data_IF_749846782211
#
_entry.id   IF_749846782211
#
_cell.length_a   1.000
_cell.length_b   1.000
_cell.length_c   1.000
_cell.angle_alpha   90.00
_cell.angle_beta   90.00
_cell.angle_gamma   90.00
#
_symmetry.space_group_name_H-M   'P 1'
#
loop_
_entity.id
_entity.type
_entity.pdbx_description
1 polymer ?
#
# COMPACT_ATOMS: atom_id res chain seq x y z
N UNK A 1 45.46 12.06 -12.95
CA UNK A 1 44.02 10.54 -13.10
C UNK A 1 43.46 11.14 -14.30
N UNK A 2 42.95 10.49 -15.11
CA UNK A 2 42.23 10.36 -15.68
C UNK A 2 40.55 10.85 -15.13
N UNK A 3 40.01 12.38 -16.40
CA UNK A 3 38.89 12.29 -15.90
C UNK A 3 37.98 10.87 -16.67
N UNK A 4 36.81 10.69 -15.41
CA UNK A 4 35.94 9.37 -15.84
C UNK A 4 34.66 10.52 -16.18
N UNK A 5 34.15 10.19 -17.02
CA UNK A 5 32.73 10.20 -17.31
C UNK A 5 31.25 10.22 -15.73
N UNK A 6 30.74 11.15 -16.09
CA UNK A 6 29.50 11.08 -14.95
C UNK A 6 28.80 10.01 -14.64
N UNK A 7 28.65 8.93 -16.39
CA UNK A 7 27.82 7.49 -16.09
C UNK A 7 29.16 6.54 -15.65
N UNK A 8 29.97 6.82 -15.65
CA UNK A 8 31.01 6.04 -15.04
C UNK A 8 31.12 6.24 -13.35
N UNK A 9 31.40 7.55 -13.56
CA UNK A 9 31.44 7.69 -11.74
C UNK A 9 30.50 6.90 -11.09
N UNK A 10 29.15 7.39 -11.64
CA UNK A 10 27.77 6.62 -11.04
C UNK A 10 27.92 5.48 -11.34
N UNK A 11 28.00 4.25 -11.79
CA UNK A 11 28.38 3.02 -12.79
C UNK A 11 29.35 2.64 -11.17
N UNK A 12 30.46 2.92 -11.25
CA UNK A 12 31.14 2.71 -10.08
C UNK A 12 30.87 2.70 -8.45
N UNK A 13 29.90 3.71 -8.14
CA UNK A 13 30.21 3.95 -7.16
C UNK A 13 28.49 3.30 -6.86
N UNK A 14 28.06 2.57 -7.53
CA UNK A 14 26.52 1.84 -7.38
C UNK A 14 27.22 0.41 -7.60
N UNK A 15 27.79 -0.22 -7.63
CA UNK A 15 29.23 -1.19 -8.07
C UNK A 15 29.78 -1.69 -6.50
N UNK A 16 30.26 -0.43 -5.91
CA UNK A 16 31.10 -0.57 -4.56
C UNK A 16 29.99 -0.51 -3.04
N UNK A 17 28.53 0.02 -3.67
CA UNK A 17 27.21 0.34 -2.35
C UNK A 17 26.56 -1.80 -2.40
N UNK A 18 26.89 -2.25 -1.06
CA UNK A 18 25.55 -3.50 -0.94
C UNK A 18 24.40 -2.96 -0.32
N UNK A 19 23.64 -3.81 -0.64
CA UNK A 19 22.35 -3.40 -0.08
C UNK A 19 22.37 -3.99 1.29
N UNK A 20 22.25 -3.03 2.05
CA UNK A 20 21.53 -3.66 3.97
C UNK A 20 20.59 -4.86 4.06
N UNK A 21 21.10 -5.77 5.14
CA UNK A 21 20.04 -6.49 5.50
C UNK A 21 18.59 -5.86 6.25
N UNK A 22 17.41 -6.07 5.84
CA UNK A 22 15.93 -6.21 6.89
C UNK A 22 16.35 -6.53 7.91
N UNK A 23 15.65 -5.46 8.77
CA UNK A 23 15.21 -5.73 10.21
C UNK A 23 13.95 -5.60 10.45
N UNK A 24 13.05 -6.67 11.38
CA UNK A 24 11.98 -6.40 12.18
C UNK A 24 12.01 -4.80 13.21
N UNK A 25 11.03 -4.33 13.10
CA UNK A 25 10.75 -3.16 13.65
C UNK A 25 9.34 -2.62 14.02
N UNK A 26 9.23 -2.62 15.57
CA UNK A 26 7.83 -1.94 15.69
C UNK A 26 7.36 -1.10 14.72
N UNK A 27 6.10 -1.06 14.32
CA UNK A 27 5.14 -0.32 13.51
C UNK A 27 4.99 0.81 13.72
N UNK A 28 5.43 1.40 15.18
CA UNK A 28 5.70 3.10 15.38
C UNK A 28 6.34 3.54 15.02
N UNK A 29 7.86 2.50 14.61
CA UNK A 29 9.32 3.31 14.74
C UNK A 29 10.16 2.85 12.85
N UNK A 30 8.89 3.05 12.25
CA UNK A 30 9.19 2.82 10.74
C UNK A 30 9.06 3.76 10.01
N UNK A 31 8.77 5.04 10.62
CA UNK A 31 8.68 6.84 9.83
C UNK A 31 10.29 6.79 9.08
N UNK A 32 9.80 7.09 8.30
CA UNK A 32 11.32 7.12 7.52
C UNK A 32 11.80 5.97 6.87
N UNK A 33 12.00 5.12 7.45
CA UNK A 33 12.31 3.84 6.84
C UNK A 33 11.70 3.33 5.42
N UNK A 34 12.50 2.00 4.48
CA UNK A 34 12.27 1.65 3.44
C UNK A 34 11.58 -0.08 3.79
N UNK A 35 10.54 -0.52 2.90
CA UNK A 35 10.32 -2.05 3.42
C UNK A 35 11.45 -2.82 2.33
N UNK A 36 11.96 -3.79 2.90
CA UNK A 36 12.31 -4.51 2.70
C UNK A 36 11.93 -5.86 1.82
N UNK A 37 11.06 -5.53 1.69
CA UNK A 37 10.17 -6.73 0.93
C UNK A 37 8.53 -6.42 0.53
N UNK A 38 7.99 -6.66 -0.71
CA UNK A 38 6.81 -6.51 -0.46
C UNK A 38 5.74 -6.58 0.50
N UNK A 39 4.69 -6.29 1.21
CA UNK A 39 4.11 -6.27 2.07
C UNK A 39 2.06 -6.79 1.57
N UNK A 40 1.71 -7.41 1.87
CA UNK A 40 0.26 -7.35 1.65
C UNK A 40 -0.80 -7.36 2.88
N UNK A 41 -2.00 -7.25 2.86
CA UNK A 41 -2.87 -7.90 3.96
C UNK A 41 -3.21 -9.04 3.70
N UNK A 42 -3.03 -9.49 5.37
CA UNK A 42 -3.81 -11.09 5.39
C UNK A 42 -5.09 -11.12 5.64
N UNK A 43 -5.98 -9.93 5.74
CA UNK A 43 -7.48 -10.12 5.86
C UNK A 43 -7.81 -9.23 5.10
N UNK A 44 -9.11 -9.45 4.53
CA UNK A 44 -10.08 -8.26 3.96
C UNK A 44 -10.50 -7.23 4.68
N UNK A 45 -10.75 -5.89 4.01
CA UNK A 45 -11.04 -4.78 5.17
C UNK A 45 -11.85 -4.04 4.20
N UNK A 46 -13.50 -3.89 4.94
CA UNK A 46 -14.09 -4.67 6.02
C UNK A 46 -13.79 -6.52 6.22
N UNK A 47 -13.69 -6.56 6.94
CA UNK A 47 -14.16 -8.64 6.61
C UNK A 47 -15.36 -9.18 6.60
N UNK A 48 -16.17 -8.92 6.36
CA UNK A 48 -17.36 -8.63 6.36
C UNK A 48 -18.33 -7.78 5.80
N UNK A 49 -19.17 -7.66 4.67
CA UNK A 49 -20.50 -6.58 4.49
C UNK A 49 -20.44 -6.06 5.45
N UNK A 50 -20.40 -4.47 5.70
CA UNK A 50 -21.04 -4.04 6.61
C UNK A 50 -22.04 -2.49 6.33
N UNK A 51 -22.61 -2.21 6.84
CA UNK A 51 -23.45 -0.85 6.89
C UNK A 51 -22.67 0.12 7.12
N UNK A 52 -22.23 1.11 6.18
CA UNK A 52 -21.53 2.52 6.20
C UNK A 52 -22.84 3.37 6.89
N UNK A 53 -23.91 2.73 7.14
CA UNK A 53 -25.63 3.91 7.92
C UNK A 53 -26.18 3.55 8.75
N UNK A 54 -26.75 4.03 9.35
CA UNK A 54 -28.29 3.50 10.28
C UNK A 54 -29.16 3.48 9.19
N UNK A 55 -29.93 2.04 9.65
CA UNK A 55 -30.84 1.91 8.90
C UNK A 55 -31.35 0.49 8.67
N UNK A 56 -31.93 0.10 7.90
CA UNK A 56 -32.38 -1.61 7.95
C UNK A 56 -31.90 -2.24 6.38
N UNK A 57 -31.19 -3.66 6.69
CA UNK A 57 -30.75 -4.67 5.79
C UNK A 57 -31.84 -4.93 4.94
N UNK A 58 -32.63 -5.04 3.82
CA UNK A 58 -33.68 -5.25 3.27
C UNK A 58 -33.27 -6.67 1.86
N UNK A 59 -33.85 -7.55 1.69
CA UNK A 59 -33.55 -8.16 0.99
C UNK A 59 -34.19 -7.96 -0.62
N UNK A 60 -33.37 -7.37 -1.50
CA UNK A 60 -34.00 -6.43 -2.83
C UNK A 60 -34.02 -7.77 -3.75
N UNK A 61 -33.83 -9.14 -3.70
CA UNK A 61 -33.25 -10.43 -4.72
C UNK A 61 -32.73 -9.55 -5.72
N UNK A 62 -31.79 -8.55 -5.86
CA UNK A 62 -31.46 -7.89 -6.89
C UNK A 62 -31.95 -6.32 -7.84
N UNK A 63 -33.18 -6.47 -7.02
CA UNK A 63 -33.36 -5.05 -7.35
C UNK A 63 -32.99 -3.42 -6.92
N UNK A 64 -32.27 -2.77 -7.90
CA UNK A 64 -32.46 -2.20 -7.22
C UNK A 64 -33.87 -1.19 -6.61
N UNK A 65 -33.14 -0.37 -5.61
CA UNK A 65 -34.35 0.47 -4.91
C UNK A 65 -34.65 1.93 -5.99
N UNK A 66 -35.35 1.97 -6.85
CA UNK A 66 -35.91 3.05 -7.17
C UNK A 66 -36.18 4.55 -6.22
N UNK A 67 -35.65 5.51 -5.87
CA UNK A 67 -35.75 6.49 -5.07
C UNK A 67 -37.19 7.11 -5.61
N UNK A 68 -38.07 7.50 -4.70
CA UNK A 68 -39.36 8.34 -5.44
C UNK A 68 -38.99 9.65 -5.97
N UNK A 69 -39.43 10.06 -6.78
CA UNK A 69 -39.48 11.18 -7.81
C UNK A 69 -39.88 11.95 -6.92
N UNK A 70 -38.93 13.18 -6.29
CA UNK A 70 -39.84 14.37 -5.40
C UNK A 70 -41.23 14.86 -6.05
N UNK A 71 -41.74 14.70 -5.50
CA UNK A 71 -43.41 16.02 -6.22
C UNK A 71 -42.47 17.21 -5.86
#
# INVERSE_FOLDING_TARGET
MLMISYADALAIVHQQIAGLAGEWVSSADAEGRVLAQALSSPAELPAFDNSAMDGFALVTAGVARSSAANM
#
